data_IF_264142214600
#
_entry.id   IF_264142214600
#
_cell.length_a   1.000
_cell.length_b   1.000
_cell.length_c   1.000
_cell.angle_alpha   90.00
_cell.angle_beta   90.00
_cell.angle_gamma   90.00
#
_symmetry.space_group_name_H-M   'P 1'
#
loop_
_entity.id
_entity.type
_entity.pdbx_description
1 polymer ?
#
# COMPACT_ATOMS: atom_id res chain seq x y z
N UNK A 1 25.61 -5.84 32.23
CA UNK A 1 24.09 -6.40 32.15
C UNK A 1 23.93 -7.77 32.28
N UNK A 2 23.36 -8.72 33.49
CA UNK A 2 23.87 -10.16 33.76
C UNK A 2 22.53 -10.37 32.60
N UNK A 3 22.73 -11.73 32.65
CA UNK A 3 22.16 -13.21 31.89
C UNK A 3 21.12 -12.95 32.03
N UNK A 4 20.47 -12.93 33.04
CA UNK A 4 19.32 -12.36 33.39
C UNK A 4 17.90 -11.78 32.77
N UNK A 5 18.64 -10.51 32.79
CA UNK A 5 18.30 -9.39 31.96
C UNK A 5 18.38 -9.42 30.76
N UNK A 6 19.20 -10.10 30.32
CA UNK A 6 19.66 -10.29 28.80
C UNK A 6 18.45 -11.09 28.29
N UNK A 7 17.59 -12.21 29.36
CA UNK A 7 17.00 -13.15 28.48
C UNK A 7 15.62 -12.32 28.93
N UNK A 8 15.00 -11.55 29.96
CA UNK A 8 14.33 -10.49 29.95
C UNK A 8 13.58 -10.15 28.89
N UNK A 9 14.57 -9.26 28.57
CA UNK A 9 14.57 -8.52 27.13
C UNK A 9 14.62 -9.31 26.25
N UNK A 10 15.24 -10.18 25.90
CA UNK A 10 15.15 -10.68 24.65
C UNK A 10 14.09 -11.30 24.91
N UNK A 11 13.23 -11.81 25.62
CA UNK A 11 11.61 -12.68 25.76
C UNK A 11 10.60 -11.55 25.34
N UNK A 12 10.43 -10.36 25.91
CA UNK A 12 10.13 -9.48 25.86
C UNK A 12 9.68 -8.41 24.08
N UNK A 13 11.14 -8.43 23.76
CA UNK A 13 11.14 -8.45 22.39
C UNK A 13 10.71 -9.30 21.37
N UNK A 14 11.05 -10.13 21.48
CA UNK A 14 10.53 -11.67 20.72
C UNK A 14 8.90 -11.69 20.13
N UNK A 15 8.75 -11.91 18.87
CA UNK A 15 7.41 -11.80 18.36
C UNK A 15 7.10 -10.39 18.08
N UNK A 16 7.25 -9.22 18.93
CA UNK A 16 6.59 -7.57 18.93
C UNK A 16 7.01 -7.49 17.53
N UNK A 17 6.12 -7.37 16.51
CA UNK A 17 6.15 -6.37 15.26
C UNK A 17 5.86 -5.16 14.92
N UNK A 18 7.52 -4.62 14.50
CA UNK A 18 7.55 -3.48 14.33
C UNK A 18 6.10 -2.60 13.27
N UNK A 19 5.59 -1.77 13.89
CA UNK A 19 4.53 -0.73 13.65
C UNK A 19 4.74 -0.29 11.85
N UNK A 20 3.76 -0.15 11.11
CA UNK A 20 3.69 0.55 9.72
C UNK A 20 5.03 1.44 9.67
N UNK A 21 4.66 2.40 10.42
CA UNK A 21 4.99 3.67 10.47
C UNK A 21 6.93 3.57 11.22
N UNK A 22 6.68 2.71 12.06
CA UNK A 22 8.44 2.54 12.39
C UNK A 22 9.12 2.17 11.30
N UNK A 23 8.63 1.36 10.97
CA UNK A 23 9.44 0.67 9.35
C UNK A 23 9.28 1.34 8.38
N UNK A 24 8.90 2.72 7.67
CA UNK A 24 9.08 3.62 6.98
C UNK A 24 9.50 3.93 7.61
N UNK A 25 9.80 5.11 8.43
CA UNK A 25 11.04 5.87 8.90
C UNK A 25 12.14 5.07 9.19
N UNK A 26 12.65 3.67 9.57
CA UNK A 26 14.07 3.46 9.05
C UNK A 26 14.16 2.87 7.64
N UNK A 27 13.18 2.73 6.95
CA UNK A 27 13.51 2.72 5.36
C UNK A 27 13.90 4.15 4.76
N UNK A 28 12.64 5.07 5.17
CA UNK A 28 13.32 6.43 4.54
C UNK A 28 14.86 7.38 5.77
N UNK A 29 15.82 6.77 6.82
CA UNK A 29 16.60 6.98 7.10
C UNK A 29 17.62 6.31 6.43
N UNK A 30 17.69 4.73 6.04
CA UNK A 30 18.35 4.08 5.52
C UNK A 30 18.26 4.70 3.92
N UNK A 31 17.80 4.97 3.26
CA UNK A 31 17.38 5.38 1.79
C UNK A 31 18.41 6.11 0.76
N UNK A 32 18.75 6.08 -0.37
CA UNK A 32 20.12 6.80 -0.73
C UNK A 32 21.58 7.04 -0.11
N UNK A 33 22.06 8.07 -0.03
CA UNK A 33 23.06 8.51 0.25
C UNK A 33 23.49 8.41 1.93
N UNK A 34 22.01 8.61 2.65
CA UNK A 34 21.86 8.73 4.29
C UNK A 34 22.42 7.45 4.94
N UNK A 35 22.26 6.14 4.02
CA UNK A 35 22.94 5.06 4.19
C UNK A 35 24.20 4.89 4.86
N UNK A 36 25.07 4.44 5.42
CA UNK A 36 26.36 4.60 5.43
C UNK A 36 27.16 3.36 4.70
N UNK A 37 26.48 2.97 4.13
CA UNK A 37 26.87 1.59 3.21
C UNK A 37 26.58 2.20 1.92
N UNK A 38 25.96 3.13 1.35
CA UNK A 38 25.54 3.37 -0.15
C UNK A 38 26.99 3.75 -0.29
N UNK A 39 26.85 3.51 -1.97
CA UNK A 39 27.98 3.33 -3.17
C UNK A 39 29.16 2.56 -2.15
N UNK A 40 29.65 2.50 -0.91
CA UNK A 40 30.22 0.80 -0.72
C UNK A 40 30.16 -0.42 -1.77
N UNK A 41 31.45 -0.70 -2.02
CA UNK A 41 30.70 -2.39 -2.63
C UNK A 41 31.94 -2.93 -1.80
N UNK A 42 31.23 -4.24 -1.47
CA UNK A 42 31.72 -4.75 -0.89
C UNK A 42 32.79 -5.31 -1.52
N UNK A 43 33.96 -5.60 -1.03
CA UNK A 43 35.47 -6.47 -0.95
C UNK A 43 35.08 -7.95 -2.18
N UNK A 44 35.98 -8.39 -2.71
CA UNK A 44 35.65 -9.73 -3.69
C UNK A 44 35.85 -11.07 -2.61
N UNK A 45 36.35 -10.52 -1.25
CA UNK A 45 37.10 -11.74 -0.36
C UNK A 45 35.99 -11.78 0.40
N UNK A 46 34.86 -10.67 0.85
CA UNK A 46 33.50 -10.53 1.73
C UNK A 46 32.62 -11.19 0.82
N UNK A 47 32.33 -10.59 -0.22
CA UNK A 47 31.33 -11.49 -1.18
C UNK A 47 31.58 -13.10 -1.50
N UNK A 48 33.03 -13.41 -1.43
CA UNK A 48 33.17 -14.98 -1.33
C UNK A 48 32.60 -15.24 -0.60
N UNK A 49 32.83 -15.00 1.18
CA UNK A 49 32.41 -15.26 2.26
C UNK A 49 30.95 -15.26 2.65
N UNK A 50 30.65 -14.21 1.90
CA UNK A 50 29.09 -14.53 2.05
C UNK A 50 28.28 -15.45 1.05
N UNK A 51 28.83 -15.53 0.32
CA UNK A 51 28.55 -16.68 -0.52
C UNK A 51 28.45 -17.96 0.27
N UNK A 52 29.93 -18.20 0.32
CA UNK A 52 30.14 -19.63 1.09
C UNK A 52 29.04 -19.83 2.00
N UNK A 53 28.77 -18.87 3.19
CA UNK A 53 28.27 -18.82 4.06
C UNK A 53 26.52 -19.61 3.36
N UNK A 54 25.86 -18.37 2.66
CA UNK A 54 24.61 -18.95 1.94
C UNK A 54 24.57 -20.31 1.38
N UNK A 55 25.23 -20.99 0.99
CA UNK A 55 25.42 -22.13 0.16
C UNK A 55 25.54 -22.81 1.20
N UNK A 56 26.70 -23.05 2.45
CA UNK A 56 26.22 -24.19 3.74
C UNK A 56 24.69 -23.60 4.53
N UNK A 57 24.14 -22.89 4.28
CA UNK A 57 22.63 -22.53 5.07
C UNK A 57 21.93 -23.23 4.22
N UNK A 58 21.92 -23.22 2.75
CA UNK A 58 21.25 -24.07 1.39
C UNK A 58 21.02 -25.13 1.99
N UNK A 59 22.43 -25.79 2.11
CA UNK A 59 22.41 -27.48 2.50
C UNK A 59 22.24 -27.88 3.57
N UNK A 60 22.20 -27.69 5.10
CA UNK A 60 22.05 -27.65 6.08
C UNK A 60 20.12 -27.36 5.85
N UNK A 61 19.27 -26.76 5.28
CA UNK A 61 18.32 -26.97 5.51
C UNK A 61 17.50 -27.69 4.54
N UNK A 62 18.29 -28.48 3.41
CA UNK A 62 17.97 -29.65 2.39
C UNK A 62 17.97 -30.76 3.12
N UNK A 63 18.97 -31.29 4.32
CA UNK A 63 19.20 -32.13 5.21
C UNK A 63 18.13 -32.25 6.19
N UNK A 64 17.80 -31.38 6.98
CA UNK A 64 16.97 -30.80 7.65
C UNK A 64 15.31 -31.11 7.39
N UNK A 65 15.06 -31.00 6.03
CA UNK A 65 13.45 -31.67 5.29
C UNK A 65 13.71 -32.79 5.01
N UNK A 66 14.94 -33.56 4.52
CA UNK A 66 15.09 -34.79 4.24
C UNK A 66 14.89 -35.49 5.24
N UNK A 67 15.40 -35.62 6.70
CA UNK A 67 14.95 -36.23 7.67
C UNK A 67 13.84 -36.13 8.73
N UNK A 68 13.01 -35.20 7.82
CA UNK A 68 11.44 -34.77 8.77
C UNK A 68 10.37 -35.26 7.48
N UNK A 69 10.58 -36.45 6.90
CA UNK A 69 9.09 -36.91 6.05
C UNK A 69 7.85 -36.89 6.52
N UNK A 70 8.06 -37.80 7.88
CA UNK A 70 7.12 -38.43 8.77
C UNK A 70 6.38 -37.13 9.14
N UNK A 71 6.52 -36.25 9.92
CA UNK A 71 5.71 -35.34 10.70
C UNK A 71 4.69 -34.23 9.61
N UNK A 72 4.86 -34.68 8.45
CA UNK A 72 3.30 -34.65 7.56
C UNK A 72 2.54 -34.37 7.25
N UNK A 73 2.27 -36.10 8.04
CA UNK A 73 1.22 -36.97 7.62
C UNK A 73 -0.04 -36.76 9.73
N UNK A 74 0.78 -35.92 10.18
CA UNK A 74 0.14 -36.06 11.69
C UNK A 74 -1.43 -36.20 11.85
N UNK A 75 -1.77 -36.55 12.88
CA UNK A 75 -3.55 -36.46 12.94
C UNK A 75 -3.87 -35.12 13.46
N UNK A 76 -2.60 -34.49 14.15
CA UNK A 76 -3.66 -33.37 14.04
C UNK A 76 -3.52 -32.15 12.89
N UNK A 77 -2.58 -32.39 11.99
CA UNK A 77 -2.80 -31.41 10.77
C UNK A 77 -3.90 -32.21 9.78
N UNK A 78 -4.28 -33.35 9.77
CA UNK A 78 -5.23 -33.61 9.08
C UNK A 78 -7.10 -33.17 9.40
N UNK A 79 -7.36 -33.29 11.13
CA UNK A 79 -7.94 -32.60 11.83
C UNK A 79 -8.31 -31.35 11.35
N UNK A 80 -6.88 -30.32 11.38
CA UNK A 80 -6.92 -28.63 11.16
C UNK A 80 -7.63 -28.52 9.21
N UNK A 81 -7.02 -29.37 8.51
CA UNK A 81 -7.56 -29.36 6.86
C UNK A 81 -8.99 -29.94 7.27
N UNK A 82 -9.48 -30.64 7.82
CA UNK A 82 -10.68 -30.98 7.50
C UNK A 82 -11.94 -29.92 8.16
N UNK A 83 -10.93 -28.91 9.52
CA UNK A 83 -12.19 -28.24 9.56
C UNK A 83 -12.08 -27.08 8.75
N UNK A 84 -10.41 -26.51 8.10
CA UNK A 84 -10.77 -25.84 7.30
C UNK A 84 -11.91 -25.84 6.30
N UNK A 85 -11.37 -27.26 5.38
CA UNK A 85 -12.95 -27.59 4.73
C UNK A 85 -13.88 -27.67 4.88
N UNK A 86 -14.33 -27.91 5.82
CA UNK A 86 -15.94 -27.61 6.47
C UNK A 86 -15.99 -26.35 6.50
N UNK A 87 -15.25 -25.46 7.23
CA UNK A 87 -15.42 -23.92 7.37
C UNK A 87 -15.77 -23.08 5.90
N UNK A 88 -14.97 -23.88 5.07
CA UNK A 88 -15.37 -23.15 3.82
C UNK A 88 -16.84 -23.49 3.30
N UNK A 89 -17.22 -24.81 3.08
CA UNK A 89 -18.14 -25.08 2.79
C UNK A 89 -19.80 -24.60 3.59
N UNK A 90 -19.54 -24.64 4.59
CA UNK A 90 -20.30 -23.70 5.68
C UNK A 90 -20.63 -22.16 5.33
N UNK A 91 -19.43 -21.30 4.86
CA UNK A 91 -19.92 -20.01 3.84
C UNK A 91 -20.00 -20.44 2.52
N UNK A 92 -19.43 -20.94 1.97
CA UNK A 92 -20.47 -21.47 0.32
C UNK A 92 -22.03 -21.38 0.66
N UNK A 93 -22.53 -22.42 1.47
CA UNK A 93 -23.94 -22.40 2.30
C UNK A 93 -24.62 -21.16 2.25
N UNK A 94 -23.74 -20.47 3.42
CA UNK A 94 -24.11 -19.03 3.62
C UNK A 94 -24.32 -18.30 2.63
N UNK A 95 -23.87 -18.47 1.53
CA UNK A 95 -23.53 -17.44 0.55
C UNK A 95 -24.62 -17.84 -0.13
N UNK A 96 -25.66 -18.64 -0.67
CA UNK A 96 -26.33 -19.24 -1.24
C UNK A 96 -27.84 -18.81 -0.65
N UNK A 97 -27.70 -19.18 0.72
CA UNK A 97 -28.93 -19.09 1.42
C UNK A 97 -28.89 -17.05 1.65
N UNK A 98 -27.98 -16.74 1.27
CA UNK A 98 -28.19 -15.49 1.46
C UNK A 98 -29.02 -14.35 0.19
N UNK A 99 -28.10 -15.16 -1.49
CA UNK A 99 -28.94 -15.19 -2.38
C UNK A 99 -30.36 -15.39 -2.37
N UNK A 100 -30.95 -16.24 -1.84
CA UNK A 100 -32.56 -16.54 -1.66
C UNK A 100 -33.32 -15.34 -1.19
N UNK A 101 -32.19 -14.72 -0.20
CA UNK A 101 -33.75 -13.79 1.14
C UNK A 101 -33.21 -12.81 0.55
N UNK A 102 -31.74 -12.14 0.08
CA UNK A 102 -32.28 -11.17 -1.04
C UNK A 102 -33.40 -11.16 -2.11
N UNK A 103 -33.20 -12.05 -2.76
CA UNK A 103 -34.13 -12.01 -4.28
C UNK A 103 -35.60 -12.29 -3.81
N UNK A 104 -36.14 -12.64 -2.48
CA UNK A 104 -37.46 -12.36 -1.84
C UNK A 104 -38.01 -10.76 -1.61
N UNK A 105 -36.81 -9.88 -1.15
CA UNK A 105 -37.19 -8.76 -0.39
C UNK A 105 -36.86 -7.29 -1.14
N UNK A 106 -36.04 -7.63 -2.45
CA UNK A 106 -35.76 -6.52 -3.38
C UNK A 106 -37.56 -6.13 -4.13
N UNK A 107 -37.88 -4.71 -3.69
CA UNK A 107 -39.27 -4.16 -4.74
C UNK A 107 -38.71 -4.30 -6.31
N UNK A 108 -39.52 -4.69 -6.83
CA UNK A 108 -39.11 -4.67 -8.56
C UNK A 108 -38.71 -3.52 -8.81
N UNK A 109 -37.25 -3.44 -9.54
CA UNK A 109 -36.44 -2.40 -9.85
C UNK A 109 -37.85 -1.36 -11.06
N UNK A 110 -37.73 -0.44 -10.51
CA UNK A 110 -38.98 0.65 -11.26
C UNK A 110 -38.98 1.08 -12.78
N UNK A 111 -39.11 0.58 -13.36
CA UNK A 111 -38.84 0.40 -15.28
C UNK A 111 -38.90 1.31 -15.08
N UNK A 112 -37.73 1.90 -15.54
CA UNK A 112 -37.36 3.27 -16.52
C UNK A 112 -37.81 2.55 -18.05
N UNK A 113 -38.80 3.46 -18.58
CA UNK A 113 -39.50 3.06 -19.43
C UNK A 113 -38.48 3.55 -20.94
N UNK A 114 -37.15 3.00 -21.26
CA UNK A 114 -36.69 2.52 -22.65
C UNK A 114 -35.63 2.01 -22.45
N UNK A 115 -35.65 1.09 -21.97
CA UNK A 115 -35.22 -0.22 -22.37
C UNK A 115 -35.03 -1.93 -22.89
N UNK A 116 -36.01 -1.72 -23.61
CA UNK A 116 -36.45 -3.18 -24.43
C UNK A 116 -35.53 -3.52 -25.38
N UNK A 117 -35.03 -2.24 -26.18
CA UNK A 117 -34.07 -2.71 -27.31
C UNK A 117 -32.75 -3.04 -27.84
N UNK A 118 -32.16 -2.97 -26.00
CA UNK A 118 -30.84 -3.86 -25.60
C UNK A 118 -30.47 -5.27 -25.42
N UNK A 119 -31.61 -5.33 -25.08
CA UNK A 119 -31.56 -7.25 -24.04
C UNK A 119 -31.58 -8.16 -25.65
N UNK A 120 -32.33 -7.69 -26.72
CA UNK A 120 -32.20 -8.92 -28.09
C UNK A 120 -31.32 -8.66 -28.68
N UNK A 121 -30.76 -7.07 -28.55
CA UNK A 121 -29.45 -7.11 -29.24
C UNK A 121 -28.00 -7.71 -29.04
N UNK A 122 -28.33 -8.00 -27.47
CA UNK A 122 -27.26 -8.83 -27.04
C UNK A 122 -27.52 -10.21 -27.14
N UNK A 123 -28.74 -10.35 -26.85
CA UNK A 123 -28.66 -12.18 -27.20
C UNK A 123 -28.88 -12.23 -28.88
N UNK A 124 -28.78 -11.86 -29.72
CA UNK A 124 -28.43 -11.95 -31.12
C UNK A 124 -26.83 -11.93 -30.76
N UNK A 125 -26.47 -10.89 -30.46
CA UNK A 125 -24.70 -11.05 -30.52
C UNK A 125 -24.21 -11.67 -30.34
N UNK A 126 -24.72 -12.44 -29.23
CA UNK A 126 -24.38 -14.17 -28.01
C UNK A 126 -24.23 -15.05 -29.14
N UNK A 127 -25.10 -15.33 -29.70
CA UNK A 127 -25.88 -16.51 -31.22
C UNK A 127 -24.76 -16.35 -31.78
N UNK A 128 -24.42 -14.96 -32.56
CA UNK A 128 -23.09 -14.54 -33.59
C UNK A 128 -21.95 -15.10 -33.15
N UNK A 129 -21.27 -14.87 -32.23
CA UNK A 129 -20.67 -15.33 -31.17
C UNK A 129 -20.18 -16.95 -31.15
N UNK A 130 -21.32 -17.37 -30.43
CA UNK A 130 -21.89 -19.05 -30.28
C UNK A 130 -21.14 -19.85 -31.72
N UNK A 131 -21.99 -19.41 -33.11
CA UNK A 131 -22.13 -19.88 -34.17
C UNK A 131 -20.69 -19.86 -34.53
N UNK A 132 -19.80 -18.26 -34.52
CA UNK A 132 -18.25 -18.45 -34.75
C UNK A 132 -17.79 -19.68 -34.14
N UNK A 133 -17.36 -19.88 -33.07
CA UNK A 133 -17.01 -20.51 -31.98
C UNK A 133 -16.92 -22.09 -32.10
N UNK A 134 -18.36 -22.23 -32.68
CA UNK A 134 -19.41 -23.65 -33.03
C UNK A 134 -18.27 -23.75 -34.60
N UNK A 135 -18.20 -23.07 -35.61
CA UNK A 135 -17.49 -23.04 -36.88
C UNK A 135 -16.01 -23.20 -36.47
N UNK A 136 -15.44 -22.96 -35.62
CA UNK A 136 -13.83 -22.75 -35.91
C UNK A 136 -13.28 -24.57 -35.40
N UNK A 137 -14.01 -25.59 -36.43
CA UNK A 137 -12.69 -26.77 -36.45
C UNK A 137 -11.44 -26.93 -35.84
N UNK A 138 -10.79 -25.75 -35.09
CA UNK A 138 -9.45 -25.15 -34.73
C UNK A 138 -9.43 -26.44 -33.66
N UNK A 139 -8.37 -27.09 -33.55
CA UNK A 139 -8.21 -28.10 -32.49
C UNK A 139 -7.94 -27.43 -31.40
N UNK A 140 -8.22 -27.55 -29.93
CA UNK A 140 -8.37 -27.18 -28.78
C UNK A 140 -6.97 -26.58 -28.10
N UNK A 141 -6.27 -27.48 -28.86
CA UNK A 141 -4.73 -27.34 -28.68
C UNK A 141 -4.16 -25.93 -28.89
N UNK A 142 -4.41 -25.59 -30.65
CA UNK A 142 -4.00 -24.38 -31.09
C UNK A 142 -4.73 -23.07 -30.52
N UNK A 143 -5.71 -23.18 -29.83
CA UNK A 143 -6.37 -21.98 -29.42
C UNK A 143 -5.96 -22.03 -27.84
N UNK A 144 -5.44 -23.21 -27.18
CA UNK A 144 -4.60 -22.86 -26.02
C UNK A 144 -3.18 -22.52 -26.33
N UNK A 145 -2.76 -22.83 -27.17
CA UNK A 145 -0.96 -22.74 -27.61
C UNK A 145 -1.02 -20.53 -27.82
N UNK A 146 -2.02 -20.45 -28.33
CA UNK A 146 -2.43 -19.24 -28.75
C UNK A 146 -2.63 -18.31 -27.38
N UNK A 147 -3.59 -19.10 -26.79
CA UNK A 147 -3.62 -18.47 -24.93
C UNK A 147 -2.11 -18.21 -24.79
N UNK A 148 -1.80 -19.38 -24.55
CA UNK A 148 -0.40 -19.14 -23.66
C UNK A 148 0.39 -17.99 -24.60
N UNK A 149 0.35 -17.94 -25.76
CA UNK A 149 1.91 -17.12 -26.52
C UNK A 149 1.34 -16.10 -25.79
N UNK A 150 0.24 -15.65 -25.99
CA UNK A 150 -0.86 -14.11 -25.78
C UNK A 150 -0.22 -13.89 -24.18
N UNK A 151 -0.60 -14.99 -23.21
CA UNK A 151 0.22 -14.84 -21.98
C UNK A 151 1.16 -14.23 -21.44
N UNK A 152 2.14 -15.46 -22.66
CA UNK A 152 4.10 -14.67 -22.10
C UNK A 152 4.10 -13.41 -22.87
N UNK A 153 3.48 -13.01 -24.07
CA UNK A 153 3.40 -11.16 -24.18
C UNK A 153 3.18 -10.46 -22.99
N UNK A 154 1.94 -10.93 -22.55
CA UNK A 154 1.70 -10.01 -21.50
C UNK A 154 2.49 -9.54 -20.17
N UNK A 155 3.33 -11.02 -20.01
CA UNK A 155 4.17 -11.23 -18.75
C UNK A 155 5.70 -10.54 -19.81
N UNK A 156 5.67 -10.55 -20.68
CA UNK A 156 7.08 -9.80 -21.52
C UNK A 156 7.01 -7.94 -21.24
N UNK A 157 5.68 -7.70 -21.83
CA UNK A 157 5.33 -5.87 -21.85
C UNK A 157 5.48 -5.43 -20.31
N UNK A 158 4.94 -6.32 -19.64
CA UNK A 158 4.46 -5.94 -17.94
C UNK A 158 6.22 -5.75 -17.49
N UNK A 159 6.89 -6.75 -17.91
CA UNK A 159 8.68 -6.93 -17.51
C UNK A 159 8.89 -5.51 -17.99
N UNK A 160 8.83 -5.25 -19.30
CA UNK A 160 9.57 -4.25 -20.23
C UNK A 160 8.85 -3.12 -19.26
N UNK A 161 7.63 -2.90 -19.33
CA UNK A 161 6.98 -1.57 -18.82
C UNK A 161 7.59 -1.25 -17.29
N UNK A 162 8.32 -2.62 -16.43
CA UNK A 162 8.80 -2.28 -15.18
C UNK A 162 10.13 -2.09 -15.33
N UNK A 163 10.61 -2.33 -16.11
CA UNK A 163 12.19 -1.91 -16.41
C UNK A 163 12.47 -0.81 -17.15
N UNK A 164 11.45 -0.06 -17.93
CA UNK A 164 11.40 0.82 -18.15
C UNK A 164 11.49 2.19 -16.78
N UNK A 165 10.03 1.94 -16.15
CA UNK A 165 9.82 3.06 -14.75
C UNK A 165 11.39 2.68 -14.06
N UNK A 166 12.19 1.99 -13.87
CA UNK A 166 13.47 1.61 -13.07
C UNK A 166 14.69 2.21 -13.91
N UNK A 167 14.42 2.64 -15.28
CA UNK A 167 15.26 3.27 -16.05
C UNK A 167 14.86 4.72 -15.82
N UNK A 168 13.76 5.14 -15.60
CA UNK A 168 13.48 6.62 -15.39
C UNK A 168 13.61 7.14 -14.29
N UNK A 169 13.44 6.80 -12.92
CA UNK A 169 13.82 6.63 -11.60
C UNK A 169 15.18 6.66 -11.19
N UNK A 170 15.88 6.64 -12.25
CA UNK A 170 17.53 6.38 -12.05
C UNK A 170 18.08 7.36 -12.48
N UNK A 171 17.74 8.76 -13.40
CA UNK A 171 17.87 9.54 -14.05
C UNK A 171 17.14 10.77 -13.19
N UNK A 172 15.83 11.04 -12.55
CA UNK A 172 15.62 11.76 -11.69
C UNK A 172 16.46 11.38 -10.70
N UNK A 173 17.16 11.65 -10.61
CA UNK A 173 18.24 12.04 -8.61
C UNK A 173 17.43 14.01 -8.56
N UNK A 174 17.11 13.72 -7.03
CA UNK A 174 16.59 14.52 -6.84
C UNK A 174 17.52 16.45 -6.89
N UNK A 175 17.00 16.94 -7.44
CA UNK A 175 17.89 18.59 -8.18
C UNK A 175 18.82 18.43 -6.56
N UNK A 176 20.21 18.06 -6.53
CA UNK A 176 21.29 18.63 -5.18
C UNK A 176 20.97 19.69 -5.40
N UNK A 177 20.44 20.25 -4.18
CA UNK A 177 20.91 22.00 -3.70
C UNK A 177 22.21 21.60 -3.28
N UNK A 178 22.85 22.07 -4.41
CA UNK A 178 24.02 22.83 -4.14
C UNK A 178 24.06 23.91 -3.10
N UNK A 179 24.40 24.05 -2.11
CA UNK A 179 25.10 25.05 -1.13
C UNK A 179 26.36 24.99 -1.83
N UNK A 180 26.49 26.41 -1.65
CA UNK A 180 27.40 26.84 -2.74
C UNK A 180 27.39 28.54 -2.30
N UNK A 181 28.05 28.37 -0.89
CA UNK A 181 28.20 29.99 -1.10
C UNK A 181 29.46 30.49 -2.04
N UNK A 182 29.37 31.85 -2.59
CA UNK A 182 30.07 33.01 -2.94
C UNK A 182 29.46 34.03 -3.76
N UNK A 183 28.60 34.60 -2.75
CA UNK A 183 29.05 36.14 -3.22
C UNK A 183 29.44 36.90 -4.67
N UNK A 184 28.21 37.05 -5.08
CA UNK A 184 29.16 38.48 -6.43
C UNK A 184 27.62 38.78 -6.54
N UNK A 185 27.99 40.37 -5.70
CA UNK A 185 26.56 41.63 -6.36
C UNK A 185 26.35 41.93 -7.01
N UNK A 186 25.38 41.34 -7.91
CA UNK A 186 24.53 41.53 -9.04
C UNK A 186 23.32 42.59 -8.69
N UNK A 187 23.17 44.19 -9.07
CA UNK A 187 22.16 44.78 -8.94
C UNK A 187 21.16 44.26 -9.64
N UNK A 188 19.94 43.47 -9.13
CA UNK A 188 18.75 43.78 -9.63
C UNK A 188 17.79 45.04 -9.49
N UNK A 189 17.09 45.81 -10.32
CA UNK A 189 16.40 46.52 -10.57
C UNK A 189 15.44 46.80 -9.25
N UNK A 190 15.37 48.09 -8.76
CA UNK A 190 14.05 48.38 -7.16
C UNK A 190 13.33 48.04 -7.98
N UNK A 191 12.28 47.41 -7.43
CA UNK A 191 10.85 46.87 -7.30
C UNK A 191 10.52 48.57 -6.71
N UNK A 192 9.55 48.91 -7.46
CA UNK A 192 8.81 50.53 -7.47
C UNK A 192 7.78 49.98 -6.21
N UNK A 193 8.34 51.04 -5.15
CA UNK A 193 7.78 51.49 -3.78
C UNK A 193 6.28 51.68 -3.90
N UNK A 194 5.28 50.97 -4.13
CA UNK A 194 4.12 51.73 -4.07
C UNK A 194 3.52 51.16 -2.58
N UNK A 195 3.37 51.70 -1.60
CA UNK A 195 2.64 51.57 -0.32
C UNK A 195 2.61 50.62 0.27
N UNK A 196 3.62 50.32 1.14
CA UNK A 196 3.19 49.37 2.19
C UNK A 196 2.16 49.32 3.31
N UNK A 197 1.12 49.53 2.89
CA UNK A 197 -0.02 49.15 3.66
C UNK A 197 0.25 47.93 4.54
N UNK A 198 1.16 48.17 5.60
CA UNK A 198 1.43 46.47 6.80
C UNK A 198 -0.20 46.36 7.12
N UNK A 199 -0.74 45.66 6.47
CA UNK A 199 -1.81 44.54 6.85
C UNK A 199 -0.79 44.32 8.35
N UNK A 200 -1.19 44.15 9.02
CA UNK A 200 -0.74 44.06 10.47
C UNK A 200 -1.62 43.06 10.72
N UNK A 201 -0.98 41.74 10.43
CA UNK A 201 -1.11 40.59 10.80
C UNK A 201 -1.23 40.15 12.45
N UNK A 202 -2.52 39.91 12.28
CA UNK A 202 -2.72 40.30 14.08
C UNK A 202 -2.87 38.57 14.33
N UNK A 203 -2.10 37.91 15.48
CA UNK A 203 -2.25 36.77 15.77
C UNK A 203 -3.65 36.59 16.32
N UNK A 204 -4.30 35.62 15.59
CA UNK A 204 -5.65 34.97 15.50
C UNK A 204 -6.17 34.81 17.44
N UNK A 205 -7.24 35.56 18.01
CA UNK A 205 -6.60 35.36 19.34
C UNK A 205 -7.97 33.95 19.85
N UNK A 206 -8.41 33.37 18.53
CA UNK A 206 -9.15 32.25 19.42
C UNK A 206 -7.96 31.20 19.37
N UNK A 207 -7.27 30.40 18.67
CA UNK A 207 -6.22 29.81 18.73
C UNK A 207 -4.96 30.29 19.00
N UNK A 208 -4.27 31.23 19.26
CA UNK A 208 -3.55 31.95 19.88
C UNK A 208 -1.98 31.53 18.43
N UNK A 209 -2.64 32.17 17.56
CA UNK A 209 -1.68 31.91 16.50
C UNK A 209 -1.30 30.55 15.61
N UNK A 210 -2.50 29.71 16.04
CA UNK A 210 -1.86 28.02 15.55
C UNK A 210 -2.35 27.86 14.52
N UNK A 211 -3.67 28.10 14.44
CA UNK A 211 -4.64 27.71 13.53
C UNK A 211 -5.02 26.46 13.92
N UNK A 212 -4.84 25.73 14.57
CA UNK A 212 -5.79 24.54 15.16
C UNK A 212 -5.86 24.77 16.46
N UNK A 213 -7.33 24.39 16.35
CA UNK A 213 -7.92 23.82 17.98
C UNK A 213 -8.20 22.57 18.59
N UNK A 214 -8.29 21.85 19.30
CA UNK A 214 -8.47 20.80 19.92
C UNK A 214 -9.81 20.66 19.67
N UNK A 215 -9.79 19.03 18.96
CA UNK A 215 -11.33 19.00 18.91
C UNK A 215 -12.24 18.51 20.04
N UNK A 216 -13.62 19.86 19.80
CA UNK A 216 -14.16 19.97 20.98
C UNK A 216 -15.01 18.24 21.56
N UNK A 217 -15.22 17.59 20.58
CA UNK A 217 -16.02 16.37 20.32
C UNK A 217 -15.05 15.30 20.86
N UNK A 218 -14.02 15.04 21.02
CA UNK A 218 -13.19 14.04 20.84
C UNK A 218 -12.37 14.17 22.30
N UNK A 219 -11.60 15.06 22.33
CA UNK A 219 -10.62 15.54 23.17
C UNK A 219 -11.37 16.53 24.68
N UNK A 220 -12.59 17.05 24.38
CA UNK A 220 -13.18 17.33 25.68
C UNK A 220 -13.03 16.13 26.36
N UNK A 221 -14.32 15.54 25.53
CA UNK A 221 -14.98 14.09 26.15
C UNK A 221 -14.05 12.95 26.66
N UNK A 222 -13.45 12.65 26.02
CA UNK A 222 -12.54 11.05 26.30
C UNK A 222 -11.12 11.72 26.52
N UNK A 223 -10.57 13.04 26.66
CA UNK A 223 -9.21 13.29 27.28
C UNK A 223 -8.24 13.08 26.05
N UNK A 224 -8.60 12.18 25.02
CA UNK A 224 -7.63 11.65 24.05
C UNK A 224 -8.42 11.83 22.25
N UNK A 225 -7.23 11.75 21.80
CA UNK A 225 -8.01 11.39 20.02
C UNK A 225 -8.47 10.18 19.92
N UNK A 226 -9.90 10.26 19.71
CA UNK A 226 -10.79 9.14 19.59
C UNK A 226 -10.86 9.42 18.07
N UNK A 227 -10.49 7.68 17.58
CA UNK A 227 -10.22 7.40 16.00
C UNK A 227 -11.56 7.55 14.77
N UNK A 228 -12.94 7.32 15.87
CA UNK A 228 -13.79 7.60 15.34
C UNK A 228 -14.87 8.65 15.52
N UNK A 229 -14.47 9.74 15.92
CA UNK A 229 -14.83 11.29 16.06
C UNK A 229 -14.94 11.90 14.70
N UNK A 230 -16.07 12.01 14.10
CA UNK A 230 -16.94 12.02 12.86
C UNK A 230 -16.77 14.04 12.51
N UNK A 231 -16.11 14.74 13.33
CA UNK A 231 -15.72 16.17 13.19
C UNK A 231 -14.45 16.50 12.81
N UNK A 232 -13.23 15.46 13.46
CA UNK A 232 -11.95 15.82 13.57
C UNK A 232 -11.20 14.40 12.93
N UNK A 233 -12.04 13.37 12.65
CA UNK A 233 -11.57 11.91 11.81
C UNK A 233 -10.58 11.26 12.33
N UNK A 234 -10.33 11.24 13.75
CA UNK A 234 -9.06 10.80 14.51
C UNK A 234 -7.69 11.63 14.63
N UNK A 235 -7.91 12.86 14.50
CA UNK A 235 -6.67 13.82 14.40
C UNK A 235 -6.67 14.46 15.84
N UNK A 236 -7.53 14.61 16.34
CA UNK A 236 -7.67 15.24 17.57
C UNK A 236 -7.57 16.65 17.66
N UNK A 237 -7.32 17.47 16.51
CA UNK A 237 -8.03 18.78 16.49
C UNK A 237 -8.84 19.35 15.33
N UNK A 238 -8.97 20.44 15.36
CA UNK A 238 -10.14 21.01 14.48
C UNK A 238 -9.07 22.25 13.84
N UNK A 239 -9.42 22.54 12.01
CA UNK A 239 -8.88 24.25 11.75
C UNK A 239 -9.75 25.28 13.06
N UNK A 240 -9.11 26.66 13.09
CA UNK A 240 -9.77 27.65 13.56
C UNK A 240 -10.55 28.03 12.42
N UNK A 241 -12.31 28.15 12.78
CA UNK A 241 -12.52 29.02 11.78
C UNK A 241 -12.59 30.38 11.97
N UNK A 242 -12.23 31.34 12.78
CA UNK A 242 -12.10 32.31 12.64
C UNK A 242 -10.95 32.91 11.53
N UNK A 243 -9.69 32.18 11.43
CA UNK A 243 -8.36 32.56 10.76
C UNK A 243 -8.54 31.18 9.26
N UNK A 244 -9.36 30.41 9.00
CA UNK A 244 -9.23 29.56 8.79
C UNK A 244 -7.98 28.59 8.62
N UNK A 245 -7.70 28.12 9.53
CA UNK A 245 -6.47 27.24 9.99
C UNK A 245 -5.15 28.40 9.92
N UNK A 246 -4.98 29.45 8.93
CA UNK A 246 -3.76 30.45 8.55
C UNK A 246 -3.54 30.83 9.90
N UNK A 247 -3.51 31.12 11.47
CA UNK A 247 -3.17 31.67 12.39
C UNK A 247 -3.16 33.19 12.37
N UNK A 248 -3.46 33.66 11.61
CA UNK A 248 -4.03 35.66 11.65
C UNK A 248 -4.83 35.94 11.24
N UNK A 249 -5.16 36.99 11.75
CA UNK A 249 -6.88 37.46 10.85
C UNK A 249 -5.93 38.31 10.36
N UNK A 250 -6.55 39.32 9.35
CA UNK A 250 -6.57 40.52 8.41
C UNK A 250 -7.31 41.31 9.16
N UNK A 251 -7.08 42.46 10.24
CA UNK A 251 -8.01 43.51 10.42
C UNK A 251 -8.18 44.65 10.17
#
# INVERSE_FOLDING_TARGET
MPAETRRKISAALKGRRKSPEHRESLRRRFEGSQNPMYGRKLSAESRAKISRAMAAKGKQKKQDNVDKPEQANSPAKRKNKQLMEQTLDQLREKAVQSKLITSATQPPPKRKPNRILHDDLEAAHLDKILKRVASLDEPPEAVVRTLQNNRKRREKNTLERRAANNRGRAASGPPSTGLSEKSDKKALPEPDKTVDASERNCQCTVCNGTGLMQCPNCVGTFGVSSSRCDLCFGAGGVFCDTCQGVGSVIT
#
